data_IF_966332273573
#
_entry.id   IF_966332273573
#
_cell.length_a   1.000
_cell.length_b   1.000
_cell.length_c   1.000
_cell.angle_alpha   90.00
_cell.angle_beta   90.00
_cell.angle_gamma   90.00
#
_symmetry.space_group_name_H-M   'P 1'
#
loop_
_entity.id
_entity.type
_entity.pdbx_description
1 polymer ?
#
# COMPACT_ATOMS: atom_id res chain seq x y z
N UNK A 1 12.69 -29.87 27.48
CA UNK A 1 11.58 -31.14 26.75
C UNK A 1 10.85 -29.75 25.78
N UNK A 2 11.22 -29.63 24.53
CA UNK A 2 10.36 -29.06 23.80
C UNK A 2 8.97 -29.09 23.89
N UNK A 3 7.88 -28.28 24.75
CA UNK A 3 6.65 -28.46 24.46
C UNK A 3 5.78 -28.25 23.56
N UNK A 4 4.97 -29.11 22.95
CA UNK A 4 4.01 -28.70 22.05
C UNK A 4 3.12 -27.30 22.04
N UNK A 5 3.48 -26.20 20.97
CA UNK A 5 2.41 -24.98 21.17
C UNK A 5 1.50 -24.75 20.06
N UNK A 6 0.18 -24.24 20.69
CA UNK A 6 -0.41 -23.70 19.35
C UNK A 6 0.33 -22.65 18.53
N UNK A 7 0.09 -22.51 17.50
CA UNK A 7 0.48 -20.99 16.52
C UNK A 7 -1.03 -20.25 16.52
N UNK A 8 -0.36 -18.84 17.19
CA UNK A 8 -0.84 -17.88 17.18
C UNK A 8 -1.78 -17.26 15.77
N UNK A 9 -1.09 -17.58 14.92
CA UNK A 9 -1.78 -17.36 13.59
C UNK A 9 -2.92 -18.61 12.54
N UNK A 10 -2.11 -19.72 12.74
CA UNK A 10 -2.77 -20.93 11.95
C UNK A 10 -3.71 -21.71 12.45
N UNK A 11 -3.52 -21.85 14.12
CA UNK A 11 -4.06 -22.40 15.27
C UNK A 11 -3.25 -23.86 15.54
N UNK A 12 -2.89 -24.66 14.52
CA UNK A 12 -2.25 -25.82 14.22
C UNK A 12 -1.14 -25.89 15.77
N UNK A 13 -0.90 -26.97 16.26
CA UNK A 13 0.24 -27.61 17.23
C UNK A 13 1.43 -27.30 16.16
N UNK A 14 2.66 -27.34 17.00
CA UNK A 14 4.00 -27.32 16.48
C UNK A 14 4.64 -27.20 17.96
N UNK A 15 5.95 -28.03 17.52
CA UNK A 15 6.80 -27.76 18.46
C UNK A 15 7.93 -26.76 18.16
N UNK A 16 8.05 -25.67 19.40
CA UNK A 16 8.44 -25.05 19.45
C UNK A 16 10.44 -25.21 18.73
N UNK A 17 11.68 -24.19 18.39
CA UNK A 17 12.74 -24.30 17.77
C UNK A 17 13.41 -24.55 19.50
N UNK A 18 14.79 -25.48 19.51
CA UNK A 18 15.23 -25.46 20.66
C UNK A 18 16.10 -24.43 21.02
N UNK A 19 16.29 -23.25 19.94
CA UNK A 19 16.89 -22.34 19.81
C UNK A 19 15.68 -21.05 20.48
N UNK A 20 14.81 -21.32 20.65
CA UNK A 20 13.75 -20.27 20.44
C UNK A 20 12.12 -20.61 21.38
N UNK A 21 12.55 -21.64 22.49
CA UNK A 21 11.46 -22.26 23.24
C UNK A 21 10.18 -20.93 23.78
N UNK A 22 10.43 -19.61 23.23
CA UNK A 22 9.24 -18.79 23.40
C UNK A 22 8.86 -18.41 21.89
N UNK A 23 8.67 -19.14 20.63
CA UNK A 23 8.21 -18.76 19.63
C UNK A 23 6.65 -19.35 20.19
N UNK A 24 5.88 -18.51 19.20
CA UNK A 24 4.46 -18.31 19.91
C UNK A 24 3.99 -18.51 18.39
N UNK A 25 4.32 -18.71 17.21
CA UNK A 25 3.94 -18.65 15.70
C UNK A 25 5.21 -19.80 14.97
N UNK A 26 4.15 -20.61 14.26
CA UNK A 26 5.16 -21.93 13.76
C UNK A 26 5.66 -22.13 12.43
N UNK A 27 6.28 -22.74 12.38
CA UNK A 27 7.53 -22.63 11.21
C UNK A 27 6.89 -22.29 9.51
N UNK A 28 5.64 -22.37 9.46
CA UNK A 28 5.15 -23.06 7.79
C UNK A 28 5.19 -21.49 7.83
N UNK A 29 5.79 -21.40 6.20
CA UNK A 29 6.25 -20.26 4.86
C UNK A 29 4.88 -19.15 4.83
N UNK A 30 3.55 -19.58 5.26
CA UNK A 30 2.27 -18.75 5.65
C UNK A 30 2.97 -17.71 6.71
N UNK A 31 2.78 -18.43 8.01
CA UNK A 31 2.73 -18.05 9.44
C UNK A 31 3.80 -17.70 9.38
N UNK A 32 5.22 -17.50 8.89
CA UNK A 32 6.44 -16.82 8.88
C UNK A 32 6.38 -15.66 8.24
N UNK A 33 5.80 -15.61 7.03
CA UNK A 33 5.30 -14.23 6.39
C UNK A 33 4.46 -13.60 6.87
N UNK A 34 3.55 -13.63 7.20
CA UNK A 34 2.13 -12.73 8.09
C UNK A 34 2.89 -12.66 9.17
N UNK A 35 3.81 -12.90 10.22
CA UNK A 35 4.64 -12.53 11.22
C UNK A 35 5.52 -11.17 10.45
N UNK A 36 6.88 -11.92 9.54
CA UNK A 36 6.76 -10.74 9.03
C UNK A 36 6.47 -9.63 8.93
N UNK A 37 4.75 -9.44 8.04
CA UNK A 37 4.48 -7.98 7.57
C UNK A 37 3.80 -7.59 9.20
N UNK A 38 3.35 -8.18 10.27
CA UNK A 38 2.94 -7.93 11.24
C UNK A 38 4.27 -6.96 11.95
N UNK A 39 5.47 -7.54 12.30
CA UNK A 39 6.84 -7.35 12.68
C UNK A 39 7.35 -5.78 11.33
N UNK A 40 6.48 -5.75 10.31
CA UNK A 40 6.91 -4.23 9.71
C UNK A 40 6.46 -4.01 9.86
N UNK A 41 4.32 -4.30 10.19
CA UNK A 41 3.81 -2.52 10.68
C UNK A 41 3.93 -2.21 11.95
N UNK A 42 3.97 -2.80 12.72
CA UNK A 42 4.16 -2.49 13.93
C UNK A 42 5.92 -1.51 13.87
N UNK A 43 6.98 -1.80 13.69
CA UNK A 43 8.10 -1.49 13.30
C UNK A 43 7.77 -0.20 12.80
N UNK A 44 6.71 0.09 11.74
CA UNK A 44 6.43 1.45 10.79
C UNK A 44 5.87 2.35 11.55
N UNK A 45 4.32 1.86 12.45
CA UNK A 45 3.83 2.70 13.42
C UNK A 45 4.75 3.51 14.78
N UNK A 46 5.84 2.43 15.20
CA UNK A 46 7.17 2.83 15.75
C UNK A 46 7.91 3.85 15.72
N UNK A 47 8.45 3.94 14.34
CA UNK A 47 9.07 4.51 13.59
C UNK A 47 8.39 5.73 12.07
N UNK A 48 7.83 6.49 12.58
CA UNK A 48 7.15 6.90 11.39
C UNK A 48 7.72 8.16 10.55
N UNK A 49 8.83 8.34 11.04
CA UNK A 49 9.59 9.39 10.81
C UNK A 49 10.80 8.43 9.93
N UNK A 50 11.66 7.58 10.07
CA UNK A 50 12.52 6.94 9.59
C UNK A 50 12.40 6.95 8.13
N UNK A 51 12.07 6.42 7.67
CA UNK A 51 11.60 7.10 5.36
C UNK A 51 11.74 8.12 4.96
N UNK A 52 11.17 9.39 6.42
CA UNK A 52 10.74 10.72 5.87
C UNK A 52 12.03 11.70 5.84
N UNK A 53 12.67 11.27 6.85
CA UNK A 53 14.44 11.65 6.27
C UNK A 53 15.06 11.50 5.17
N UNK A 54 15.14 10.20 4.91
CA UNK A 54 15.86 9.80 3.09
C UNK A 54 15.06 10.54 2.59
N UNK A 55 13.72 10.84 2.29
CA UNK A 55 12.96 11.11 1.08
C UNK A 55 13.21 12.69 1.14
N UNK A 56 13.71 13.50 2.29
CA UNK A 56 13.60 14.94 1.87
C UNK A 56 15.48 15.38 1.82
N UNK A 57 16.09 14.39 2.33
CA UNK A 57 17.57 14.57 1.48
C UNK A 57 18.10 14.19 0.54
N UNK A 58 17.51 12.81 0.03
CA UNK A 58 18.26 12.34 -1.09
C UNK A 58 16.92 12.51 -2.25
N UNK A 59 17.96 13.32 -3.13
CA UNK A 59 17.01 13.58 -4.60
C UNK A 59 17.13 12.02 -5.42
N UNK A 60 18.01 11.54 -5.20
CA UNK A 60 18.33 10.19 -6.11
C UNK A 60 17.12 9.42 -5.58
N UNK A 61 17.00 9.22 -4.46
CA UNK A 61 15.66 8.04 -3.47
C UNK A 61 14.87 8.58 -3.90
N UNK A 62 13.92 9.77 -4.82
CA UNK A 62 12.93 9.97 -5.42
C UNK A 62 13.00 9.45 -6.67
N UNK A 63 13.94 9.23 -7.52
CA UNK A 63 14.35 9.01 -8.65
C UNK A 63 13.92 7.34 -8.83
N UNK A 64 14.82 6.71 -8.20
CA UNK A 64 14.99 5.62 -7.32
C UNK A 64 13.33 4.89 -7.67
N UNK A 65 12.33 5.63 -6.24
CA UNK A 65 11.00 5.11 -6.13
C UNK A 65 10.35 5.09 -7.58
N UNK A 66 10.76 6.34 -8.20
CA UNK A 66 10.02 6.85 -9.22
C UNK A 66 10.07 5.51 -10.03
N UNK A 67 11.41 5.21 -10.53
CA UNK A 67 12.04 3.64 -11.94
C UNK A 67 11.96 2.91 -11.40
N UNK A 68 11.86 2.39 -9.80
CA UNK A 68 10.81 1.20 -9.46
C UNK A 68 9.67 1.00 -9.57
N UNK A 69 9.20 2.06 -9.57
CA UNK A 69 7.36 2.39 -9.27
C UNK A 69 6.70 1.74 -11.43
N UNK A 70 7.96 3.02 -11.94
CA UNK A 70 7.38 2.40 -13.61
C UNK A 70 8.08 0.72 -13.64
N UNK A 71 8.76 0.39 -13.09
CA UNK A 71 9.51 -1.02 -13.65
C UNK A 71 8.14 -2.25 -13.26
N UNK A 72 7.77 -1.74 -12.07
CA UNK A 72 6.53 -2.73 -10.93
C UNK A 72 5.52 -2.41 -12.22
N UNK A 73 4.82 -1.12 -12.57
CA UNK A 73 3.94 -1.37 -13.66
C UNK A 73 4.43 -2.17 -14.79
N UNK A 74 5.54 -2.18 -15.45
CA UNK A 74 5.76 -2.98 -16.77
C UNK A 74 5.92 -4.26 -16.44
N UNK A 75 6.38 -4.62 -15.18
CA UNK A 75 5.91 -6.10 -15.00
C UNK A 75 4.91 -6.76 -14.65
N UNK A 76 3.89 -5.57 -13.71
CA UNK A 76 2.30 -6.25 -13.73
C UNK A 76 1.58 -5.18 -14.14
N UNK A 77 1.56 -5.88 -16.00
CA UNK A 77 0.53 -4.59 -16.76
C UNK A 77 -0.86 -5.47 -16.26
N UNK A 78 -0.87 -6.97 -16.35
CA UNK A 78 -2.41 -7.90 -16.19
C UNK A 78 -2.91 -7.13 -14.90
N UNK A 79 -1.94 -7.51 -13.35
CA UNK A 79 -3.03 -6.39 -12.36
C UNK A 79 -3.13 -5.21 -12.28
N UNK A 80 -2.62 -4.71 -13.46
CA UNK A 80 -3.09 -2.98 -13.17
C UNK A 80 -4.49 -2.86 -14.06
N UNK A 81 -4.73 -3.65 -15.36
CA UNK A 81 -5.46 -3.96 -16.32
C UNK A 81 -6.45 -4.35 -14.96
N UNK A 82 -6.61 -5.75 -14.72
CA UNK A 82 -7.73 -6.29 -13.47
C UNK A 82 -8.36 -5.14 -12.27
N UNK A 83 -7.00 -4.67 -11.85
CA UNK A 83 -7.55 -3.45 -10.79
C UNK A 83 -8.20 -2.12 -11.51
N UNK A 84 -8.03 -2.14 -12.43
CA UNK A 84 -8.73 -0.45 -13.61
C UNK A 84 -10.02 -1.51 -13.91
N UNK A 85 -10.31 -2.56 -14.01
CA UNK A 85 -11.68 -2.90 -14.89
C UNK A 85 -12.66 -3.24 -13.03
N UNK A 86 -11.71 -3.52 -11.94
CA UNK A 86 -12.78 -3.88 -10.26
C UNK A 86 -12.75 -2.37 -9.63
N UNK A 87 -12.04 -1.40 -10.33
CA UNK A 87 -12.43 0.16 -9.59
C UNK A 87 -12.87 0.96 -10.78
N UNK A 88 -13.40 0.48 -11.87
CA UNK A 88 -13.82 1.64 -12.81
C UNK A 88 -15.03 2.47 -12.73
N UNK A 89 -15.70 2.37 -11.54
CA UNK A 89 -16.36 3.36 -11.40
C UNK A 89 -16.34 4.10 -10.49
N UNK A 90 -15.42 3.63 -9.09
CA UNK A 90 -14.82 4.44 -8.42
C UNK A 90 -13.39 5.55 -9.30
N UNK A 91 -13.39 5.29 -10.17
CA UNK A 91 -12.22 5.92 -10.77
C UNK A 91 -13.41 7.15 -12.04
N UNK A 92 -13.83 6.78 -12.33
CA UNK A 92 -15.25 7.66 -12.99
C UNK A 92 -15.56 8.59 -11.88
N UNK A 93 -16.10 8.02 -10.78
CA UNK A 93 -17.12 9.39 -10.42
C UNK A 93 -15.91 10.47 -9.61
N UNK A 94 -14.49 9.73 -9.41
CA UNK A 94 -13.15 10.55 -9.08
C UNK A 94 -13.17 11.90 -10.00
N UNK A 95 -12.68 10.74 -11.52
CA UNK A 95 -12.89 12.37 -12.51
C UNK A 95 -13.50 12.80 -12.77
N UNK A 96 -14.71 12.77 -12.77
CA UNK A 96 -16.09 13.88 -12.80
C UNK A 96 -15.95 14.77 -11.77
N UNK A 97 -15.62 14.55 -10.61
CA UNK A 97 -15.61 15.22 -9.21
C UNK A 97 -13.71 16.36 -9.49
N UNK A 98 -12.92 15.62 -9.58
CA UNK A 98 -11.66 16.28 -10.44
C UNK A 98 -12.24 17.03 -11.25
N UNK A 99 -12.87 17.02 -12.76
CA UNK A 99 -13.06 18.05 -13.30
C UNK A 99 -14.36 19.00 -13.26
N UNK A 100 -14.72 18.54 -12.08
CA UNK A 100 -16.13 19.85 -11.81
C UNK A 100 -15.20 20.86 -11.23
N UNK A 101 -14.15 20.27 -10.38
CA UNK A 101 -12.96 20.93 -9.39
C UNK A 101 -12.18 22.15 -10.53
N UNK A 102 -11.40 21.34 -11.48
CA UNK A 102 -10.86 21.85 -12.02
C UNK A 102 -11.81 22.98 -13.19
N UNK A 103 -12.75 22.73 -13.42
CA UNK A 103 -13.44 23.55 -14.05
C UNK A 103 -14.01 25.05 -13.22
N UNK A 104 -14.23 24.58 -12.35
CA UNK A 104 -14.87 26.12 -10.85
C UNK A 104 -13.09 27.00 -10.63
N UNK A 105 -12.08 26.17 -10.65
CA UNK A 105 -10.71 26.62 -10.37
C UNK A 105 -10.23 27.48 -11.79
N UNK A 106 -10.91 27.11 -12.85
CA UNK A 106 -10.49 27.22 -14.04
C UNK A 106 -11.75 28.73 -14.79
N UNK A 107 -12.71 29.03 -13.94
CA UNK A 107 -13.87 29.54 -14.43
C UNK A 107 -14.52 29.55 -16.00
N UNK A 108 -14.13 28.04 -16.38
CA UNK A 108 -14.80 27.49 -17.61
C UNK A 108 -15.73 27.50 -17.60
N UNK A 109 -16.96 28.35 -17.20
CA UNK A 109 -18.49 28.16 -16.43
C UNK A 109 -19.53 29.38 -16.62
N UNK A 110 -18.54 30.53 -16.86
CA UNK A 110 -19.60 32.04 -16.76
C UNK A 110 -19.38 32.52 -17.87
N UNK A 111 -20.81 31.38 -18.99
CA UNK A 111 -21.18 32.06 -20.32
C UNK A 111 -22.44 33.20 -19.55
N UNK A 112 -21.83 34.22 -18.96
CA UNK A 112 -22.99 35.22 -18.53
C UNK A 112 -23.52 35.46 -20.19
N UNK A 113 -25.08 35.19 -19.90
CA UNK A 113 -25.93 35.49 -20.54
C UNK A 113 -26.43 37.21 -19.88
N UNK A 114 -26.06 38.01 -21.23
CA UNK A 114 -26.57 39.41 -21.22
C UNK A 114 -26.52 40.45 -22.09
N UNK A 115 -27.23 40.10 -22.94
CA UNK A 115 -28.00 41.09 -23.69
C UNK A 115 -28.81 40.79 -25.58
N UNK A 116 -29.59 40.66 -24.97
CA UNK A 116 -30.71 41.64 -25.95
C UNK A 116 -31.12 42.49 -26.00
N UNK A 117 -30.97 43.44 -26.37
CA UNK A 117 -31.03 44.91 -26.71
C UNK A 117 -32.77 45.35 -27.05
#
# INVERSE_FOLDING_TARGET
MSEEKKCRLCGKPFLANKYRPNQTICSSLECQYQRQLENMKQWRDRNPQYFKYKESQDSSWKETCRQRSLEWRKRHMDYLKLYREEHRERHRNYMRDYMRQYRKQKGIGEIKEGKTA
#
